data_IF_950834350519
#
_entry.id   IF_950834350519
#
_cell.length_a   1.000
_cell.length_b   1.000
_cell.length_c   1.000
_cell.angle_alpha   90.00
_cell.angle_beta   90.00
_cell.angle_gamma   90.00
#
_symmetry.space_group_name_H-M   'P 1'
#
loop_
_entity.id
_entity.type
_entity.pdbx_description
1 polymer ?
#
# COMPACT_ATOMS: atom_id res chain seq x y z
N UNK A 1 1.92 -0.65 0.70
CA UNK A 1 1.33 -0.21 -0.81
C UNK A 1 0.15 0.79 -0.75
N UNK A 2 -0.01 1.86 -1.14
CA UNK A 2 -1.13 2.99 -0.97
C UNK A 2 -2.02 2.78 -2.45
N UNK A 3 -2.91 3.11 -2.46
CA UNK A 3 -4.18 2.03 -3.53
C UNK A 3 -4.64 3.75 -4.20
N UNK A 4 -4.92 3.66 -5.08
CA UNK A 4 -5.84 4.73 -6.14
C UNK A 4 -7.21 4.33 -6.02
N UNK A 5 -8.15 5.57 -5.72
CA UNK A 5 -9.14 5.22 -5.65
C UNK A 5 -9.95 4.13 -6.93
N UNK A 6 -9.55 4.37 -7.95
CA UNK A 6 -9.89 2.95 -8.90
C UNK A 6 -9.58 1.48 -7.94
N UNK A 7 -8.41 1.31 -7.37
CA UNK A 7 -7.62 0.41 -7.02
C UNK A 7 -8.67 0.09 -5.81
N UNK A 8 -8.94 0.68 -4.80
CA UNK A 8 -9.67 0.92 -3.78
C UNK A 8 -11.40 0.44 -3.80
N UNK A 9 -11.74 0.45 -4.89
CA UNK A 9 -13.08 0.12 -5.54
C UNK A 9 -12.85 -1.18 -6.25
N UNK A 10 -11.76 -1.16 -7.17
CA UNK A 10 -12.16 -2.84 -7.08
C UNK A 10 -11.34 -3.52 -6.08
N UNK A 11 -11.17 -3.73 -5.16
CA UNK A 11 -10.51 -4.62 -4.15
C UNK A 11 -11.87 -4.37 -3.29
N UNK A 12 -12.73 -3.68 -2.91
CA UNK A 12 -14.05 -3.42 -1.93
C UNK A 12 -14.74 -4.27 -3.35
N UNK A 13 -15.21 -4.74 -4.41
CA UNK A 13 -16.05 -5.25 -5.32
C UNK A 13 -15.20 -6.85 -5.58
N UNK A 14 -14.03 -7.25 -5.34
CA UNK A 14 -13.94 -8.14 -6.15
C UNK A 14 -12.86 -8.63 -4.88
N UNK A 15 -12.27 -8.07 -3.76
CA UNK A 15 -11.34 -9.14 -2.37
C UNK A 15 -13.17 -9.12 -1.88
N UNK A 16 -13.40 -7.80 -0.96
CA UNK A 16 -14.06 -7.75 -0.15
C UNK A 16 -15.12 -8.13 -0.37
N UNK A 17 -16.08 -8.37 -1.61
CA UNK A 17 -17.73 -8.82 -1.87
C UNK A 17 -18.45 -8.02 -1.00
N UNK A 18 -18.53 -6.88 -0.68
CA UNK A 18 -19.15 -6.00 -0.20
C UNK A 18 -19.01 -6.05 1.17
N UNK A 19 -17.96 -6.37 1.69
CA UNK A 19 -17.83 -6.16 3.33
C UNK A 19 -17.67 -4.96 3.73
N UNK A 20 -17.58 -3.82 5.14
CA UNK A 20 -17.59 -3.23 5.35
C UNK A 20 -16.04 -2.32 4.79
N UNK A 21 -16.01 -0.81 4.11
CA UNK A 21 -15.24 -0.56 3.08
C UNK A 21 -13.65 -0.66 4.65
N UNK A 22 -14.09 -0.75 5.73
CA UNK A 22 -12.73 -0.15 6.62
C UNK A 22 -11.73 -1.82 6.93
N UNK A 23 -12.66 -2.79 6.03
CA UNK A 23 -11.89 -3.97 6.07
C UNK A 23 -10.94 -4.59 4.99
N UNK A 24 -11.10 -3.79 3.81
CA UNK A 24 -10.09 -3.91 3.00
C UNK A 24 -8.71 -4.34 3.14
N UNK A 25 -7.63 -3.33 3.78
CA UNK A 25 -6.44 -3.56 4.36
C UNK A 25 -5.75 -4.66 4.67
N UNK A 26 -7.06 -5.57 5.53
CA UNK A 26 -6.44 -6.67 5.72
C UNK A 26 -6.65 -7.95 4.78
N UNK A 27 -7.56 -7.62 3.81
CA UNK A 27 -7.70 -8.57 2.73
C UNK A 27 -6.74 -8.21 1.34
N UNK A 28 -5.84 -6.96 1.46
CA UNK A 28 -5.11 -6.86 0.70
C UNK A 28 -3.69 -7.60 1.21
N UNK A 29 -3.62 -7.55 2.49
CA UNK A 29 -2.34 -8.09 3.04
C UNK A 29 -2.90 -9.56 2.48
N UNK A 30 -3.49 -10.39 2.94
CA UNK A 30 -4.23 -11.39 2.77
C UNK A 30 -3.66 -12.18 1.35
N UNK A 31 -3.83 -10.69 0.41
CA UNK A 31 -3.57 -11.23 -1.19
C UNK A 31 -2.31 -11.40 -0.94
N UNK A 32 -1.82 -9.99 -0.80
CA UNK A 32 -0.04 -9.71 -0.66
C UNK A 32 0.25 -11.27 -0.83
N UNK A 33 0.36 -12.05 0.52
CA UNK A 33 0.95 -13.25 1.33
C UNK A 33 0.70 -14.41 0.14
N UNK A 34 -0.66 -14.76 -0.42
CA UNK A 34 -0.71 -15.43 -1.55
C UNK A 34 -0.49 -15.61 -2.84
N UNK A 35 0.26 -14.32 -3.12
CA UNK A 35 0.23 -13.71 -4.00
C UNK A 35 1.60 -13.93 -4.48
N UNK A 36 2.38 -14.14 -5.61
CA UNK A 36 4.11 -14.00 -6.46
C UNK A 36 3.78 -13.07 -6.86
N UNK A 37 4.83 -12.40 -6.74
CA UNK A 37 5.54 -10.65 -7.25
C UNK A 37 6.38 -11.35 -8.42
N UNK A 38 5.67 -10.59 -9.57
CA UNK A 38 6.30 -10.11 -10.82
C UNK A 38 6.74 -8.70 -11.13
N UNK A 39 8.14 -8.81 -11.30
CA UNK A 39 8.58 -7.67 -12.16
C UNK A 39 8.25 -7.42 -13.57
N UNK A 40 7.37 -6.78 -13.38
CA UNK A 40 7.08 -6.34 -15.39
C UNK A 40 8.15 -5.56 -15.87
N UNK A 41 8.34 -4.54 -15.22
CA UNK A 41 9.66 -3.96 -15.67
C UNK A 41 10.02 -2.85 -14.42
N UNK A 42 10.89 -1.73 -15.13
CA UNK A 42 11.49 -0.85 -13.52
C UNK A 42 10.21 -0.22 -12.67
N UNK A 43 9.08 0.02 -13.38
CA UNK A 43 8.08 0.72 -12.66
C UNK A 43 6.65 0.03 -12.30
N UNK A 44 6.62 -1.08 -12.77
CA UNK A 44 5.24 -1.98 -12.93
C UNK A 44 5.81 -3.20 -12.07
N UNK A 45 5.17 -3.65 -10.91
CA UNK A 45 5.03 -4.92 -10.27
C UNK A 45 3.78 -5.50 -10.27
N UNK A 46 3.38 -6.21 -10.61
CA UNK A 46 2.37 -7.33 -10.53
C UNK A 46 2.32 -8.43 -9.36
N UNK A 47 0.98 -8.39 -8.64
CA UNK A 47 0.86 -9.71 -7.46
C UNK A 47 -0.43 -10.15 -7.82
N UNK A 48 -0.18 -12.26 -8.16
CA UNK A 48 -1.07 -12.16 -8.41
C UNK A 48 -0.94 -13.69 -7.47
N UNK A 49 -2.14 -14.20 -7.62
CA UNK A 49 -2.82 -15.18 -7.01
C UNK A 49 -3.32 -16.48 -8.10
N UNK A 50 -2.96 -16.42 -9.54
CA UNK A 50 -3.54 -17.44 -10.07
C UNK A 50 -4.60 -17.00 -10.52
N UNK A 51 -5.47 -16.21 -9.87
CA UNK A 51 -6.80 -15.72 -9.87
C UNK A 51 -7.47 -14.34 -10.58
N UNK A 52 -6.52 -13.37 -9.38
CA UNK A 52 -6.80 -11.85 -9.86
C UNK A 52 -5.09 -10.99 -9.39
N UNK A 53 -5.11 -10.21 -10.44
CA UNK A 53 -3.54 -9.62 -10.40
C UNK A 53 -3.88 -8.12 -10.28
N UNK A 54 -3.50 -7.71 -8.78
CA UNK A 54 -3.18 -6.25 -8.73
C UNK A 54 -1.96 -5.99 -9.76
N UNK A 55 -2.06 -4.78 -9.78
CA UNK A 55 -1.11 -4.09 -10.87
C UNK A 55 -0.67 -3.17 -9.83
N UNK A 56 0.24 -2.73 -9.63
CA UNK A 56 0.94 -1.48 -9.48
C UNK A 56 2.27 -1.28 -9.87
N UNK A 57 2.11 0.49 -9.48
CA UNK A 57 3.39 1.20 -9.91
C UNK A 57 4.14 1.44 -9.16
N UNK A 58 5.22 1.30 -9.14
CA UNK A 58 6.70 1.53 -8.12
C UNK A 58 6.27 3.26 -7.60
N UNK A 59 6.52 3.71 -7.03
CA UNK A 59 6.98 4.97 -5.93
C UNK A 59 8.22 5.17 -5.64
N UNK A 60 8.41 6.62 -5.73
CA UNK A 60 10.04 7.20 -5.54
C UNK A 60 9.56 7.35 -3.84
N UNK A 61 10.53 7.24 -2.84
CA UNK A 61 10.70 7.37 -1.50
C UNK A 61 11.80 7.89 -1.45
N UNK A 62 11.89 8.46 0.12
CA UNK A 62 13.30 8.95 0.58
C UNK A 62 13.60 8.17 1.85
N UNK A 63 14.53 7.18 2.54
CA UNK A 63 14.97 7.09 3.26
C UNK A 63 15.60 7.58 4.40
N UNK A 64 14.59 7.48 5.42
CA UNK A 64 14.95 8.79 6.70
C UNK A 64 14.91 7.45 7.94
N UNK A 65 15.56 8.27 9.21
CA UNK A 65 14.79 7.85 9.94
C UNK A 65 13.33 8.38 10.55
N UNK A 66 13.16 7.61 11.72
CA UNK A 66 12.13 7.94 12.09
C UNK A 66 11.45 9.15 13.09
N UNK A 67 12.47 9.99 13.47
CA UNK A 67 12.26 10.90 14.15
C UNK A 67 12.28 12.39 12.81
N UNK A 68 12.96 11.94 11.56
CA UNK A 68 13.34 13.10 10.54
C UNK A 68 11.76 12.51 10.21
N UNK A 69 11.26 11.49 9.99
CA UNK A 69 9.75 11.78 9.47
C UNK A 69 8.92 12.36 10.36
N UNK A 70 8.48 11.98 11.66
CA UNK A 70 8.25 12.73 12.90
C UNK A 70 8.35 14.35 12.61
N UNK A 71 8.95 14.81 12.59
CA UNK A 71 9.77 16.15 12.06
C UNK A 71 8.58 16.79 10.57
N UNK A 72 9.28 16.25 9.75
CA UNK A 72 8.15 16.16 8.14
C UNK A 72 6.85 16.35 8.45
N UNK A 73 6.27 15.43 9.53
CA UNK A 73 4.08 15.32 9.32
C UNK A 73 4.55 16.54 10.68
N UNK A 74 5.23 16.61 11.36
CA UNK A 74 4.66 17.62 12.73
C UNK A 74 3.63 18.87 12.27
N UNK A 75 3.87 19.17 10.91
CA UNK A 75 2.89 20.62 11.16
C UNK A 75 1.49 20.45 10.36
N UNK A 76 1.23 18.62 10.57
CA UNK A 76 -0.01 18.22 9.85
C UNK A 76 -0.62 18.10 10.58
N UNK A 77 -1.90 18.89 10.47
CA UNK A 77 -3.39 18.64 11.61
C UNK A 77 -4.34 18.22 10.79
N UNK A 78 -4.24 17.84 9.53
CA UNK A 78 -5.88 17.14 9.05
C UNK A 78 -5.64 15.72 8.97
N UNK A 79 -6.40 15.02 8.71
CA UNK A 79 -6.38 13.31 8.91
C UNK A 79 -6.15 13.05 7.23
N UNK A 80 -4.84 11.57 7.47
CA UNK A 80 -4.48 11.46 6.34
C UNK A 80 -4.78 10.00 6.15
N UNK A 81 -4.87 9.62 5.40
CA UNK A 81 -4.70 7.78 5.17
C UNK A 81 -3.16 7.66 5.20
N UNK A 82 -2.97 7.01 6.18
CA UNK A 82 -1.71 6.29 6.61
C UNK A 82 -1.57 4.96 6.62
N UNK A 83 -0.35 4.72 6.31
CA UNK A 83 0.01 3.34 6.11
C UNK A 83 1.66 2.86 6.29
N UNK A 84 1.55 2.15 8.07
CA UNK A 84 2.51 1.70 7.90
C UNK A 84 2.88 -0.25 7.35
N UNK A 85 3.80 -0.49 6.23
CA UNK A 85 3.72 -1.38 5.91
C UNK A 85 4.33 -3.13 6.85
N UNK A 86 5.21 -2.34 7.57
CA UNK A 86 5.64 -3.64 8.66
C UNK A 86 4.91 -4.49 9.58
N UNK A 87 4.54 -3.30 10.22
CA UNK A 87 3.76 -3.43 10.93
C UNK A 87 1.95 -3.68 10.87
N UNK A 88 1.72 -3.96 9.22
CA UNK A 88 0.49 -4.23 8.47
C UNK A 88 -0.60 -3.68 9.28
N UNK A 89 -0.29 -2.14 9.22
CA UNK A 89 -1.36 -1.05 10.07
C UNK A 89 -1.72 -0.25 8.56
N UNK A 90 -2.48 0.29 8.55
CA UNK A 90 -3.41 1.44 7.84
C UNK A 90 -5.07 2.04 8.14
N UNK A 91 -4.77 3.25 8.44
CA UNK A 91 -5.93 3.69 8.94
C UNK A 91 -6.06 5.58 8.51
N UNK A 92 -7.21 6.19 8.43
CA UNK A 92 -7.37 7.31 8.49
C UNK A 92 -6.93 8.23 9.72
N UNK A 93 -6.05 8.98 9.76
CA UNK A 93 -5.89 9.74 10.96
C UNK A 93 -4.54 10.57 10.54
N UNK A 94 -4.07 11.59 11.69
CA UNK A 94 -3.28 12.74 11.82
C UNK A 94 -2.21 11.95 11.39
N UNK A 95 -0.81 12.04 10.67
CA UNK A 95 0.33 11.64 10.37
C UNK A 95 1.28 11.40 11.96
N UNK A 96 1.19 12.64 12.50
CA UNK A 96 1.74 12.71 14.01
C UNK A 96 1.24 11.27 14.72
N UNK A 97 -0.18 11.64 14.66
CA UNK A 97 -0.51 9.79 16.08
C UNK A 97 -0.36 8.92 15.60
N UNK A 98 -0.55 8.57 14.16
CA UNK A 98 0.26 7.64 13.54
C UNK A 98 1.31 6.91 13.54
N UNK A 99 2.28 7.95 13.87
CA UNK A 99 3.84 7.66 13.77
C UNK A 99 4.07 7.03 15.47
N UNK A 100 3.04 7.79 16.34
CA UNK A 100 3.42 6.82 17.79
C UNK A 100 3.58 5.47 18.03
N UNK A 101 3.10 4.71 17.35
CA UNK A 101 3.08 2.95 17.03
C UNK A 101 3.53 2.94 16.07
N UNK A 102 4.84 3.55 15.19
CA UNK A 102 6.01 2.92 14.48
C UNK A 102 7.12 2.88 15.84
N UNK A 103 7.67 1.77 15.29
CA UNK A 103 9.14 1.64 15.99
C UNK A 103 9.94 2.12 15.67
N UNK A 104 11.08 2.80 16.25
CA UNK A 104 12.34 3.45 15.65
C UNK A 104 13.27 2.59 14.83
N UNK A 105 13.35 3.18 14.00
CA UNK A 105 14.34 2.82 12.47
C UNK A 105 14.30 3.74 11.50
N UNK A 106 14.87 2.92 10.60
CA UNK A 106 14.79 3.76 9.18
C UNK A 106 13.71 2.91 8.04
N UNK A 107 13.04 3.95 7.37
CA UNK A 107 12.05 3.63 7.31
C UNK A 107 11.81 4.38 5.19
N UNK A 108 11.53 3.58 4.06
CA UNK A 108 11.14 4.68 3.07
C UNK A 108 9.87 5.46 3.47
N UNK A 109 9.57 6.32 3.29
CA UNK A 109 8.96 7.73 3.41
C UNK A 109 8.09 7.96 2.24
N UNK A 110 6.98 8.01 2.10
CA UNK A 110 6.57 9.08 0.58
C UNK A 110 5.42 9.45 1.26
N UNK A 111 5.11 10.77 1.17
CA UNK A 111 3.81 11.53 1.25
C UNK A 111 3.34 12.11 0.32
N UNK A 112 2.11 12.17 -0.38
CA UNK A 112 1.15 13.16 -0.94
C UNK A 112 -0.11 13.70 -0.42
N UNK A 113 0.40 15.31 -0.16
CA UNK A 113 -0.54 16.18 0.45
C UNK A 113 -1.71 16.50 -0.25
N UNK A 114 -1.94 16.33 -1.52
CA UNK A 114 -3.10 16.46 -2.49
C UNK A 114 -4.16 15.64 -1.87
N UNK A 115 -3.74 14.19 -2.14
CA UNK A 115 -4.09 12.78 -1.64
C UNK A 115 -4.52 12.78 -0.62
N UNK A 116 -4.23 13.27 0.42
CA UNK A 116 -3.44 13.36 1.76
C UNK A 116 -3.44 11.70 2.11
N UNK A 117 -2.46 11.50 1.74
CA UNK A 117 -1.56 9.91 2.16
C UNK A 117 -0.15 10.09 2.30
N UNK A 118 0.17 8.39 3.22
CA UNK A 118 0.63 8.61 3.88
C UNK A 118 1.69 7.48 3.89
N UNK A 119 2.97 7.33 3.51
CA UNK A 119 3.19 5.53 3.41
C UNK A 119 4.92 5.64 4.19
N UNK A 120 4.86 4.42 5.20
CA UNK A 120 6.01 4.30 5.71
C UNK A 120 6.31 2.62 5.79
N UNK A 121 7.59 2.18 5.49
CA UNK A 121 7.83 0.84 5.60
C UNK A 121 8.96 0.17 5.16
N UNK A 122 9.86 -0.48 5.67
CA UNK A 122 11.57 -0.59 4.97
C UNK A 122 11.51 -1.27 3.46
N UNK A 123 10.39 -1.53 3.00
CA UNK A 123 9.91 -1.55 1.39
C UNK A 123 9.72 -0.70 0.56
N UNK A 124 10.27 -0.18 -0.67
CA UNK A 124 9.76 0.64 -1.01
C UNK A 124 8.72 0.99 -1.15
N UNK A 125 7.44 2.03 -0.93
CA UNK A 125 6.29 2.24 -1.70
C UNK A 125 5.87 1.70 -2.78
N UNK A 126 4.36 0.68 -2.84
CA UNK A 126 3.92 0.68 -4.23
C UNK A 126 2.61 1.26 -4.32
N UNK A 127 2.60 2.09 -5.68
CA UNK A 127 0.65 2.46 -5.59
C UNK A 127 0.04 1.44 -6.48
N UNK A 128 -0.99 0.79 -6.22
CA UNK A 128 -2.23 0.04 -6.65
C UNK A 128 -3.13 0.67 -7.64
N UNK A 129 -2.59 0.41 -9.38
CA UNK A 129 -3.29 1.04 -10.12
C UNK A 129 -4.65 0.35 -10.17
N UNK A 130 -4.85 -0.97 -10.12
CA UNK A 130 -6.15 -1.60 -10.06
C UNK A 130 -6.17 -3.47 -9.67
N UNK A 131 -7.12 -3.63 -9.75
CA UNK A 131 -7.37 -4.98 -9.04
C UNK A 131 -8.35 -6.06 -10.37
N UNK A 132 -7.63 -7.13 -11.10
CA UNK A 132 -8.28 -7.72 -12.35
C UNK A 132 -8.06 -9.13 -12.18
N UNK A 133 -8.88 -9.81 -13.19
CA UNK A 133 -8.52 -10.97 -13.36
C UNK A 133 -7.25 -11.14 -13.95
N UNK A 134 -6.22 -12.73 -13.65
CA UNK A 134 -4.95 -12.76 -13.66
C UNK A 134 -5.08 -13.05 -15.42
N UNK A 135 -4.03 -12.19 -16.41
CA UNK A 135 -3.94 -12.78 -17.85
C UNK A 135 -3.55 -13.87 -17.74
N UNK A 136 -3.46 -14.51 -18.73
CA UNK A 136 -2.57 -16.43 -19.10
C UNK A 136 -1.66 -16.38 -18.78
N UNK A 137 -0.52 -15.42 -19.37
CA UNK A 137 1.02 -15.34 -18.51
C UNK A 137 1.14 -15.35 -17.45
N UNK A 138 0.25 -14.51 -16.55
CA UNK A 138 0.26 -14.25 -15.11
C UNK A 138 -0.52 -15.75 -14.86
N UNK A 139 -1.38 -16.40 -14.87
CA UNK A 139 -1.48 -17.56 -14.63
C UNK A 139 -0.36 -18.69 -14.75
N UNK A 140 -0.14 -18.55 -16.05
CA UNK A 140 1.43 -19.94 -15.94
C UNK A 140 2.69 -19.36 -15.02
N UNK A 141 2.79 -18.15 -14.43
CA UNK A 141 3.60 -17.77 -13.47
C UNK A 141 3.59 -18.38 -12.42
N UNK A 142 1.84 -18.58 -12.38
CA UNK A 142 1.64 -18.94 -10.65
C UNK A 142 1.96 -20.55 -10.34
N UNK A 143 1.68 -21.28 -11.45
CA UNK A 143 1.54 -22.42 -11.49
C UNK A 143 3.65 -22.64 -10.88
#
# INVERSE_FOLDING_TARGET
MLLTRHARERLIKRLAKNRKSERFYPQLWAFLDRSRRIDVNERIVIFTDGRKSLVCSRLDCERLPLEEIKERVGGISRAYECVFLDGRTARETIPRKFLESVPDGEYCFYINREKRSLYIGRAPPLLAITLRPAKKSERECAD
#
